data_IF_653067166903
#
_entry.id   IF_653067166903
#
_cell.length_a   1.000
_cell.length_b   1.000
_cell.length_c   1.000
_cell.angle_alpha   90.00
_cell.angle_beta   90.00
_cell.angle_gamma   90.00
#
_symmetry.space_group_name_H-M   'P 1'
#
loop_
_entity.id
_entity.type
_entity.pdbx_description
1 polymer ?
#
# COMPACT_ATOMS: atom_id res chain seq x y z
N UNK A 1 -81.71 22.68 -0.79
CA UNK A 1 -81.43 22.08 0.24
C UNK A 1 -79.65 21.74 -0.16
N UNK A 2 -78.67 22.61 0.10
CA UNK A 2 -77.73 22.47 -0.57
C UNK A 2 -76.69 22.00 0.65
N UNK A 3 -76.27 20.93 0.17
CA UNK A 3 -75.21 20.39 1.36
C UNK A 3 -73.76 20.80 1.10
N UNK A 4 -73.19 21.58 1.99
CA UNK A 4 -71.45 21.92 2.00
C UNK A 4 -70.77 20.59 2.53
N UNK A 5 -70.24 20.46 1.85
CA UNK A 5 -68.77 19.51 2.12
C UNK A 5 -67.97 19.68 2.28
N UNK A 6 -67.42 19.94 3.48
CA UNK A 6 -65.99 20.64 4.19
C UNK A 6 -65.39 19.80 3.95
N UNK A 7 -64.11 20.20 3.03
CA UNK A 7 -62.95 19.20 2.56
C UNK A 7 -61.57 19.57 3.56
N UNK A 8 -61.26 18.73 4.65
CA UNK A 8 -59.93 18.92 5.49
C UNK A 8 -58.66 18.48 4.77
N UNK A 9 -57.97 19.64 4.52
CA UNK A 9 -56.57 19.35 4.20
C UNK A 9 -56.11 19.15 5.42
N UNK A 10 -55.26 18.18 5.34
CA UNK A 10 -54.13 17.35 6.79
C UNK A 10 -53.06 18.13 5.57
N UNK A 11 -52.34 18.94 6.17
CA UNK A 11 -51.17 19.73 5.73
C UNK A 11 -50.25 19.04 6.61
N UNK A 12 -49.51 17.47 5.91
CA UNK A 12 -48.24 16.76 6.21
C UNK A 12 -47.01 18.00 6.18
N UNK A 13 -46.01 18.31 7.26
CA UNK A 13 -45.03 19.57 7.56
C UNK A 13 -44.41 18.04 7.73
N UNK A 14 -43.65 17.99 6.61
CA UNK A 14 -42.07 17.03 6.32
C UNK A 14 -41.28 18.02 7.32
N UNK A 15 -40.59 17.70 8.43
CA UNK A 15 -40.09 18.33 8.93
C UNK A 15 -38.51 17.37 8.13
N UNK A 16 -38.03 18.25 7.62
CA UNK A 16 -36.80 17.79 6.87
C UNK A 16 -35.65 17.67 8.37
N UNK A 17 -35.11 16.41 8.01
CA UNK A 17 -34.11 16.30 9.36
C UNK A 17 -32.70 16.75 8.58
N UNK A 18 -32.54 17.72 9.40
CA UNK A 18 -31.05 18.27 9.04
C UNK A 18 -29.87 17.15 9.10
N UNK A 19 -29.18 17.18 7.96
CA UNK A 19 -28.42 15.64 8.38
C UNK A 19 -27.50 15.95 9.81
N UNK A 20 -27.75 14.69 10.26
CA UNK A 20 -26.87 15.15 11.66
C UNK A 20 -25.59 15.53 11.28
N UNK A 21 -24.92 16.35 12.32
CA UNK A 21 -23.45 16.55 11.98
C UNK A 21 -22.81 15.84 12.73
N UNK A 22 -21.71 15.12 11.47
CA UNK A 22 -20.87 14.04 11.59
C UNK A 22 -20.05 14.75 12.47
N UNK A 23 -19.34 13.90 13.52
CA UNK A 23 -18.93 14.21 14.39
C UNK A 23 -17.32 14.29 14.09
N UNK A 24 -16.87 15.05 13.83
CA UNK A 24 -15.55 15.95 13.51
C UNK A 24 -14.38 14.08 13.86
N UNK A 25 -13.94 13.50 12.83
CA UNK A 25 -12.64 13.02 13.00
C UNK A 25 -11.16 13.08 13.78
N UNK A 26 -10.61 12.54 14.46
CA UNK A 26 -9.44 12.69 15.22
C UNK A 26 -8.21 11.61 15.36
N UNK A 27 -7.86 12.13 14.77
CA UNK A 27 -6.12 11.03 13.36
C UNK A 27 -5.02 12.01 14.25
N UNK A 28 -4.28 11.13 14.38
CA UNK A 28 -3.09 11.35 14.16
C UNK A 28 -1.96 10.71 13.76
N UNK A 29 -0.70 10.99 13.54
CA UNK A 29 0.45 11.27 12.66
C UNK A 29 1.13 10.46 13.41
N UNK A 30 2.13 9.17 13.07
CA UNK A 30 3.32 8.52 13.68
C UNK A 30 4.63 8.25 12.87
N UNK A 31 5.23 8.90 12.84
CA UNK A 31 6.29 8.80 12.23
C UNK A 31 6.12 10.23 10.78
N UNK A 32 7.24 10.93 11.00
CA UNK A 32 6.80 11.99 10.03
C UNK A 32 8.15 12.16 9.09
N UNK A 33 9.13 11.42 8.66
CA UNK A 33 9.52 10.92 7.49
C UNK A 33 9.12 11.73 6.08
N UNK A 34 9.86 11.56 5.11
CA UNK A 34 9.17 12.23 3.49
C UNK A 34 7.64 11.56 3.21
N UNK A 35 7.15 10.00 3.44
CA UNK A 35 6.01 9.84 3.38
C UNK A 35 5.14 10.06 4.45
N UNK A 36 5.40 10.45 5.64
CA UNK A 36 4.28 10.63 6.95
C UNK A 36 3.99 11.90 6.82
N UNK A 37 5.16 12.63 6.81
CA UNK A 37 4.90 14.12 5.73
C UNK A 37 3.59 14.28 4.71
N UNK A 38 3.78 13.36 3.90
CA UNK A 38 3.12 13.13 2.35
C UNK A 38 1.44 12.86 2.85
N UNK A 39 1.48 11.76 3.89
CA UNK A 39 0.26 11.63 4.28
C UNK A 39 -0.13 12.29 5.06
N UNK A 40 0.68 13.24 6.05
CA UNK A 40 -0.07 14.36 7.09
C UNK A 40 -0.75 15.21 5.99
N UNK A 41 0.19 15.35 4.91
CA UNK A 41 -0.57 16.48 3.90
C UNK A 41 -2.16 15.97 3.70
N UNK A 42 -2.18 14.81 2.86
CA UNK A 42 -4.04 14.13 2.27
C UNK A 42 -4.59 13.79 3.74
N UNK A 43 -4.23 13.83 5.08
CA UNK A 43 -5.10 14.18 6.30
C UNK A 43 -5.59 15.33 6.07
N UNK A 44 -4.93 16.58 5.79
CA UNK A 44 -5.06 17.62 6.56
C UNK A 44 -6.08 17.99 5.08
N UNK A 45 -5.94 17.67 4.01
CA UNK A 45 -7.15 17.35 2.72
C UNK A 45 -8.55 17.48 2.92
N UNK A 46 -8.25 16.54 4.16
CA UNK A 46 -9.72 15.90 4.53
C UNK A 46 -10.81 16.86 5.04
N UNK A 47 -12.75 17.00 4.70
CA UNK A 47 -13.01 17.11 5.27
C UNK A 47 -13.67 16.66 6.32
N UNK A 48 -13.50 17.76 7.66
CA UNK A 48 -14.07 17.03 8.63
C UNK A 48 -13.56 16.11 9.60
N UNK A 49 -11.94 16.77 9.38
CA UNK A 49 -11.10 15.34 9.91
C UNK A 49 -9.69 16.63 10.81
N UNK A 50 -9.46 16.42 11.60
CA UNK A 50 -8.39 17.28 12.18
C UNK A 50 -7.78 16.21 12.58
N UNK A 51 -6.35 16.72 12.70
CA UNK A 51 -5.24 16.48 13.45
C UNK A 51 -4.84 16.86 14.74
N UNK A 52 -5.25 15.24 15.95
CA UNK A 52 -4.95 15.84 17.00
C UNK A 52 -3.50 15.65 17.98
N UNK A 53 -3.04 14.82 17.39
CA UNK A 53 -1.57 14.65 17.60
C UNK A 53 -0.79 14.19 16.33
N UNK A 54 0.77 14.62 16.80
CA UNK A 54 1.77 14.27 15.53
C UNK A 54 3.02 13.65 17.24
N UNK A 55 3.71 12.77 15.96
CA UNK A 55 4.47 11.77 16.61
C UNK A 55 5.72 11.41 15.97
N UNK A 56 7.04 12.05 16.60
CA UNK A 56 8.15 11.50 15.44
C UNK A 56 9.79 11.42 16.85
N UNK A 57 10.18 10.70 16.89
CA UNK A 57 11.22 10.55 18.19
C UNK A 57 12.54 12.11 17.86
N UNK A 58 12.52 12.77 16.21
CA UNK A 58 12.58 13.47 16.01
C UNK A 58 12.47 15.50 16.33
N UNK A 59 12.32 16.13 16.98
CA UNK A 59 12.08 17.26 17.57
C UNK A 59 11.93 17.84 16.35
N UNK A 60 12.82 18.32 15.15
CA UNK A 60 12.45 19.21 14.39
C UNK A 60 11.54 18.45 13.25
N UNK A 61 11.59 17.56 13.15
CA UNK A 61 10.14 17.29 12.31
C UNK A 61 8.81 17.37 13.15
N UNK A 62 8.59 16.89 14.62
CA UNK A 62 7.87 17.16 15.34
C UNK A 62 7.31 18.81 15.39
N UNK A 63 7.96 19.98 15.42
CA UNK A 63 7.96 21.25 14.68
C UNK A 63 7.51 21.29 13.74
N UNK A 64 8.06 20.89 12.97
CA UNK A 64 7.81 21.17 11.20
C UNK A 64 6.03 20.45 10.59
N UNK A 65 6.02 19.60 11.36
CA UNK A 65 4.41 18.64 11.26
C UNK A 65 3.18 19.52 12.45
N UNK A 66 3.70 20.25 13.40
CA UNK A 66 3.05 21.46 14.09
C UNK A 66 2.76 22.71 13.20
N UNK A 67 4.08 23.21 12.62
CA UNK A 67 3.37 23.99 11.67
C UNK A 67 2.81 23.66 10.56
N UNK A 68 2.91 22.69 10.02
CA UNK A 68 2.22 22.03 8.37
C UNK A 68 0.77 22.05 9.39
N UNK A 69 0.51 21.28 10.49
CA UNK A 69 -0.92 21.31 10.75
C UNK A 69 -1.22 22.51 11.78
N UNK A 70 -0.88 23.69 11.93
CA UNK A 70 -1.54 24.59 12.26
C UNK A 70 -2.48 24.97 12.67
N UNK A 71 -3.61 24.79 11.56
CA UNK A 71 -5.44 25.21 11.69
C UNK A 71 -5.52 23.90 12.86
N UNK A 72 -5.32 22.95 13.43
CA UNK A 72 -5.62 22.06 14.01
C UNK A 72 -4.72 21.59 15.24
N UNK A 73 -3.87 22.58 15.61
CA UNK A 73 -2.70 22.83 16.71
C UNK A 73 -2.78 21.29 17.69
N UNK A 74 -2.51 20.62 16.89
CA UNK A 74 -2.11 18.50 17.29
C UNK A 74 -0.79 19.16 18.55
N UNK A 75 -0.87 18.38 19.50
CA UNK A 75 -0.32 17.56 20.41
C UNK A 75 0.80 17.23 20.06
N UNK A 76 2.12 17.71 20.31
CA UNK A 76 3.40 17.02 20.02
C UNK A 76 4.05 15.93 21.02
N UNK A 77 4.70 14.63 20.72
CA UNK A 77 4.86 13.43 21.42
C UNK A 77 6.05 12.98 20.57
N UNK A 78 7.16 12.77 21.39
CA UNK A 78 8.12 11.78 20.97
C UNK A 78 8.09 10.68 21.29
N UNK A 79 6.90 9.88 22.13
CA UNK A 79 6.52 8.33 22.02
C UNK A 79 5.05 7.80 22.12
N UNK A 80 5.26 6.90 20.90
CA UNK A 80 3.88 7.05 19.73
C UNK A 80 2.97 6.36 21.03
N UNK A 81 3.56 5.85 22.32
CA UNK A 81 2.42 4.72 23.11
C UNK A 81 1.82 5.84 23.88
N UNK A 82 1.93 6.87 24.17
CA UNK A 82 1.41 8.23 24.74
C UNK A 82 0.44 8.93 23.99
N UNK A 83 0.34 8.64 22.12
CA UNK A 83 -0.35 8.93 21.20
C UNK A 83 -1.70 8.06 21.53
N UNK A 84 -1.40 6.59 21.68
CA UNK A 84 -2.51 5.58 21.99
C UNK A 84 -3.31 5.56 23.02
N UNK A 85 -2.51 6.09 23.97
CA UNK A 85 -3.49 6.86 25.38
C UNK A 85 -4.52 7.70 25.20
N UNK A 86 -4.22 9.05 24.14
CA UNK A 86 -5.37 9.52 23.87
C UNK A 86 -7.01 8.98 23.64
N UNK A 87 -7.83 9.35 24.33
CA UNK A 87 -8.85 8.64 24.70
C UNK A 87 -9.53 9.55 23.30
N UNK A 88 -9.41 10.90 22.53
CA UNK A 88 -10.18 11.28 21.70
C UNK A 88 -9.49 11.58 20.74
N UNK A 89 -8.81 10.33 20.16
CA UNK A 89 -8.11 9.93 18.88
C UNK A 89 -8.85 8.62 18.89
N UNK A 90 -9.25 9.11 17.13
CA UNK A 90 -10.23 7.45 16.99
C UNK A 90 -9.23 6.70 15.42
N UNK A 91 -8.48 7.38 14.78
CA UNK A 91 -7.31 6.84 13.84
C UNK A 91 -6.05 6.96 14.22
N UNK A 92 -5.30 6.25 13.87
CA UNK A 92 -3.49 6.90 13.56
C UNK A 92 -3.23 6.10 12.43
N UNK A 93 -2.41 7.12 12.15
CA UNK A 93 -1.46 7.01 10.38
C UNK A 93 -0.08 6.70 11.08
N UNK A 94 0.53 5.44 10.54
CA UNK A 94 1.50 4.99 10.81
C UNK A 94 2.49 4.59 9.71
N UNK A 95 3.67 5.94 9.36
CA UNK A 95 4.79 6.02 8.25
C UNK A 95 6.05 5.73 8.93
N UNK A 96 6.65 5.06 10.15
CA UNK A 96 7.61 4.98 10.60
C UNK A 96 9.00 3.82 9.87
N UNK A 97 10.29 3.73 10.42
CA UNK A 97 10.44 1.92 9.54
C UNK A 97 9.93 0.83 9.64
N UNK A 98 10.15 0.35 8.57
CA UNK A 98 9.27 -0.63 8.77
C UNK A 98 9.67 -1.77 9.41
N UNK A 99 10.25 -1.95 9.95
CA UNK A 99 10.62 -2.77 11.35
C UNK A 99 9.76 -2.54 12.15
N UNK A 100 9.17 -1.14 12.17
CA UNK A 100 8.21 -0.91 13.35
C UNK A 100 6.59 -1.50 13.34
N UNK A 101 6.29 -1.22 11.65
CA UNK A 101 5.08 -1.35 11.67
C UNK A 101 4.37 -1.76 12.16
N UNK A 102 4.12 -3.26 12.09
CA UNK A 102 3.15 -4.26 12.51
C UNK A 102 3.05 -4.55 14.23
N UNK A 103 3.80 -3.88 14.61
CA UNK A 103 4.11 -3.95 16.44
C UNK A 103 3.21 -2.23 16.17
N UNK A 104 3.07 -1.16 15.62
CA UNK A 104 2.65 -0.16 16.39
C UNK A 104 1.02 -0.18 15.82
N UNK A 105 0.94 -0.91 14.75
CA UNK A 105 -0.33 -0.69 13.95
C UNK A 105 -1.25 -1.93 14.93
N UNK A 106 -0.59 -3.26 15.51
CA UNK A 106 -1.03 -3.86 16.55
C UNK A 106 -1.61 -3.22 17.93
N UNK A 107 -0.69 -2.59 18.67
CA UNK A 107 -0.98 -2.26 19.60
C UNK A 107 -1.99 -0.45 19.17
N UNK A 108 -2.01 -0.07 18.14
CA UNK A 108 -3.08 0.61 18.12
C UNK A 108 -4.29 0.37 17.76
N UNK A 109 -4.56 -1.14 17.01
CA UNK A 109 -5.70 -1.67 17.04
C UNK A 109 -6.34 -2.61 18.27
N UNK A 110 -5.13 -2.53 19.21
CA UNK A 110 -5.67 -3.00 20.83
C UNK A 110 -5.86 -1.76 22.06
N UNK A 111 -5.78 -0.56 21.37
CA UNK A 111 -5.99 0.84 21.79
C UNK A 111 -7.63 0.92 20.85
N UNK A 112 -7.95 -0.10 20.43
CA UNK A 112 -9.68 0.49 19.48
C UNK A 112 -9.07 1.48 18.27
N UNK A 113 -7.92 1.70 17.95
CA UNK A 113 -7.67 2.53 16.99
C UNK A 113 -8.02 2.15 15.49
N UNK A 114 -8.78 3.04 14.59
CA UNK A 114 -8.71 2.39 13.01
C UNK A 114 -7.05 3.12 12.67
N UNK A 115 -6.47 2.14 11.74
CA UNK A 115 -5.31 2.05 11.60
C UNK A 115 -4.78 2.40 9.90
N UNK A 116 -3.89 3.32 9.37
CA UNK A 116 -3.22 3.38 8.00
C UNK A 116 -2.25 3.30 8.66
N UNK A 117 -1.69 1.97 7.63
CA UNK A 117 -0.32 1.68 8.01
C UNK A 117 0.17 1.85 6.79
N UNK A 118 1.70 2.45 6.98
CA UNK A 118 2.65 1.96 5.63
C UNK A 118 2.90 0.55 5.09
N UNK A 119 3.72 0.50 4.04
CA UNK A 119 3.86 -0.53 3.90
C UNK A 119 5.28 -0.63 4.04
N UNK A 120 5.77 -2.08 4.33
CA UNK A 120 5.33 -3.37 4.37
C UNK A 120 4.46 -3.50 5.60
N UNK A 121 3.70 -4.21 5.54
CA UNK A 121 3.24 -4.05 6.76
C UNK A 121 4.05 -5.14 7.71
N UNK A 122 4.78 -5.73 7.78
CA UNK A 122 5.95 -6.50 8.57
C UNK A 122 7.24 -6.71 7.58
N UNK A 123 8.25 -7.27 8.24
CA UNK A 123 9.52 -7.64 7.45
C UNK A 123 10.00 -9.02 7.71
N UNK A 124 9.14 -9.77 8.61
CA UNK A 124 9.06 -11.04 9.26
C UNK A 124 7.69 -11.61 9.57
N UNK A 125 8.06 -13.02 9.03
CA UNK A 125 6.51 -13.63 9.14
C UNK A 125 6.05 -13.60 10.37
N UNK A 126 6.65 -13.39 11.18
CA UNK A 126 6.37 -13.08 12.99
C UNK A 126 5.59 -11.58 13.18
N UNK A 127 6.26 -10.60 12.77
CA UNK A 127 5.63 -9.28 12.73
C UNK A 127 4.08 -9.08 11.85
N UNK A 128 4.10 -9.73 10.76
CA UNK A 128 3.36 -10.02 9.89
C UNK A 128 1.59 -10.62 10.81
N UNK A 129 2.08 -11.81 11.27
CA UNK A 129 1.62 -12.49 11.74
C UNK A 129 0.57 -11.70 13.56
N UNK A 130 1.77 -11.34 13.95
CA UNK A 130 1.42 -10.11 14.78
C UNK A 130 0.50 -9.26 14.63
N UNK A 131 0.35 -8.38 13.60
CA UNK A 131 -0.82 -7.26 12.80
C UNK A 131 -1.71 -8.26 12.93
N UNK A 132 -1.76 -9.34 12.23
CA UNK A 132 -2.91 -9.94 11.67
C UNK A 132 -3.59 -10.19 12.81
N UNK A 133 -3.01 -11.37 13.95
CA UNK A 133 -4.10 -11.32 15.12
C UNK A 133 -4.64 -10.43 15.43
N UNK A 134 -4.07 -9.09 15.44
CA UNK A 134 -4.36 -7.77 16.44
C UNK A 134 -5.96 -7.44 15.61
N UNK A 135 -5.33 -7.28 14.19
CA UNK A 135 -6.88 -6.50 13.19
C UNK A 135 -8.18 -8.11 13.37
N UNK A 136 -7.92 -9.23 13.88
CA UNK A 136 -9.15 -10.16 13.80
C UNK A 136 -9.38 -9.99 14.91
N UNK A 137 -8.54 -9.49 16.10
CA UNK A 137 -9.01 -9.24 17.74
C UNK A 137 -9.97 -8.05 17.13
N UNK A 138 -9.48 -6.72 16.77
CA UNK A 138 -10.02 -5.64 16.80
C UNK A 138 -11.43 -5.22 16.36
N UNK A 139 -12.31 -4.57 16.87
CA UNK A 139 -13.22 -4.02 16.01
C UNK A 139 -13.13 -2.66 14.97
N UNK A 140 -11.39 -2.51 15.39
CA UNK A 140 -11.45 -0.98 14.25
C UNK A 140 -10.54 -1.90 13.57
N UNK A 141 -10.60 -1.43 11.65
CA UNK A 141 -9.81 -2.01 11.16
C UNK A 141 -8.39 -1.20 10.41
N UNK A 142 -7.06 -2.22 10.37
CA UNK A 142 -6.52 -1.70 9.12
C UNK A 142 -6.35 -1.53 8.30
N UNK A 143 -5.76 -0.30 7.68
CA UNK A 143 -5.75 -0.22 5.96
C UNK A 143 -3.85 -0.11 5.69
N UNK A 144 -3.75 -0.94 4.98
CA UNK A 144 -2.37 -0.96 4.09
C UNK A 144 -1.92 0.33 3.29
N UNK A 145 -0.75 0.64 3.11
CA UNK A 145 -0.77 1.70 2.25
C UNK A 145 -0.09 1.05 1.15
N UNK A 146 -0.48 0.26 0.47
CA UNK A 146 -0.19 -0.67 -0.93
C UNK A 146 -1.27 0.74 -1.74
N UNK A 147 -0.58 1.39 -2.07
CA UNK A 147 -1.06 2.76 -2.94
C UNK A 147 -1.11 2.57 -4.11
N UNK A 148 -0.95 1.32 -5.08
CA UNK A 148 -1.14 0.97 -6.25
C UNK A 148 -2.22 0.21 -6.43
N UNK A 149 -2.78 -0.01 -5.55
CA UNK A 149 -4.24 -0.11 -5.74
C UNK A 149 -5.25 0.74 -6.01
N UNK A 150 -4.81 1.84 -5.69
CA UNK A 150 -5.51 3.09 -5.59
C UNK A 150 -5.38 4.16 -7.04
N UNK A 151 -4.44 3.90 -7.90
CA UNK A 151 -4.23 4.69 -9.05
C UNK A 151 -5.10 3.65 -10.00
N UNK A 152 -5.88 4.72 -10.98
CA UNK A 152 -7.10 4.46 -11.41
C UNK A 152 -6.39 3.54 -12.97
N UNK A 153 -5.52 3.98 -13.11
CA UNK A 153 -4.89 3.12 -14.29
C UNK A 153 -4.27 1.63 -14.36
N UNK A 154 -4.48 1.35 -13.02
CA UNK A 154 -4.04 -0.15 -12.02
C UNK A 154 -5.97 -0.64 -12.36
N UNK A 155 -6.28 0.04 -11.72
CA UNK A 155 -7.62 -0.17 -11.16
C UNK A 155 -8.65 -1.31 -12.43
N UNK A 156 -8.33 -0.23 -12.97
CA UNK A 156 -8.80 -0.23 -14.61
C UNK A 156 -8.07 -1.38 -15.37
N UNK A 157 -7.22 -1.13 -15.31
CA UNK A 157 -6.12 -2.87 -15.91
C UNK A 157 -7.14 -4.35 -15.50
N UNK A 158 -6.98 -4.09 -14.37
CA UNK A 158 -7.45 -5.63 -12.99
C UNK A 158 -8.60 -5.80 -13.37
N UNK A 159 -9.79 -4.79 -13.64
CA UNK A 159 -11.11 -4.70 -14.34
C UNK A 159 -11.21 -5.23 -15.67
N UNK A 160 -10.30 -4.73 -16.69
CA UNK A 160 -10.24 -5.45 -18.13
C UNK A 160 -9.94 -7.15 -17.97
N UNK A 161 -8.80 -7.26 -16.46
CA UNK A 161 -8.10 -9.00 -17.34
C UNK A 161 -9.32 -9.91 -15.81
N UNK A 162 -10.06 -9.23 -15.17
CA UNK A 162 -11.30 -10.00 -14.11
C UNK A 162 -12.27 -9.85 -14.62
N UNK A 163 -12.87 -9.04 -14.99
CA UNK A 163 -14.13 -8.79 -15.24
C UNK A 163 -14.30 -8.45 -16.91
N UNK A 164 -13.52 -8.38 -17.72
CA UNK A 164 -14.00 -8.27 -18.81
C UNK A 164 -13.36 -9.14 -19.55
N UNK A 165 -12.44 -9.89 -18.96
CA UNK A 165 -11.71 -10.87 -19.13
C UNK A 165 -10.55 -10.95 -20.90
N UNK A 166 -9.89 -9.85 -20.70
CA UNK A 166 -9.73 -9.16 -21.96
C UNK A 166 -8.30 -9.78 -22.32
N UNK A 167 -8.02 -11.44 -21.80
CA UNK A 167 -6.53 -11.84 -22.05
C UNK A 167 -7.34 -13.95 -21.75
N UNK A 168 -8.16 -13.49 -22.09
CA UNK A 168 -9.05 -14.94 -21.70
C UNK A 168 -8.92 -15.47 -20.05
N UNK A 169 -8.06 -17.32 -20.47
CA UNK A 169 -7.47 -17.45 -19.00
C UNK A 169 -5.99 -17.09 -18.94
N UNK A 170 -5.54 -16.18 -18.11
CA UNK A 170 -4.44 -15.50 -17.78
C UNK A 170 -3.20 -17.10 -17.17
N UNK A 171 -2.41 -17.04 -17.49
CA UNK A 171 -1.35 -18.12 -16.85
C UNK A 171 0.12 -17.52 -17.04
N UNK A 172 0.39 -16.71 -17.10
CA UNK A 172 2.34 -16.16 -16.89
C UNK A 172 1.43 -14.63 -16.97
N UNK A 173 2.33 -14.02 -15.80
CA UNK A 173 2.90 -12.31 -15.48
C UNK A 173 4.35 -12.47 -15.13
N UNK A 174 4.66 -11.34 -16.24
CA UNK A 174 5.97 -10.88 -16.60
C UNK A 174 6.16 -9.38 -16.11
N UNK A 175 6.52 -9.15 -14.69
CA UNK A 175 7.32 -7.67 -14.05
C UNK A 175 8.53 -7.88 -13.85
N UNK A 176 8.65 -6.31 -14.16
CA UNK A 176 9.86 -5.88 -13.43
C UNK A 176 10.00 -4.32 -13.03
N UNK A 177 10.84 -4.16 -12.39
CA UNK A 177 11.11 -2.48 -11.51
C UNK A 177 12.40 -2.29 -11.55
N UNK A 178 12.82 -1.51 -12.75
CA UNK A 178 14.32 -0.71 -12.76
C UNK A 178 14.49 0.62 -12.81
N UNK A 179 15.49 1.27 -12.12
CA UNK A 179 15.56 2.71 -11.37
C UNK A 179 17.05 2.74 -11.97
N UNK A 180 17.24 3.79 -12.05
CA UNK A 180 19.04 4.29 -12.76
C UNK A 180 19.92 4.41 -11.36
N UNK A 181 21.06 4.07 -11.39
CA UNK A 181 21.91 4.04 -10.28
C UNK A 181 21.94 5.79 -10.24
N UNK A 182 22.22 5.90 -8.96
CA UNK A 182 22.50 7.48 -8.58
C UNK A 182 24.23 7.70 -9.01
N UNK A 183 24.68 8.49 -9.90
CA UNK A 183 25.68 9.13 -9.99
C UNK A 183 26.37 9.48 -8.69
N UNK A 184 27.67 9.06 -8.20
CA UNK A 184 28.50 9.48 -7.72
C UNK A 184 28.48 10.57 -7.07
N UNK A 185 28.45 11.27 -5.87
CA UNK A 185 28.26 12.92 -5.88
C UNK A 185 27.12 13.73 -5.98
N UNK A 186 25.85 12.49 -5.67
CA UNK A 186 24.72 13.24 -6.32
C UNK A 186 23.85 12.37 -5.41
N UNK A 187 24.22 11.43 -4.33
CA UNK A 187 23.25 10.80 -3.30
C UNK A 187 22.77 11.80 -2.91
N UNK A 188 21.30 11.13 -2.43
CA UNK A 188 20.42 11.75 -1.68
C UNK A 188 20.71 11.78 -0.03
N UNK A 189 20.65 12.47 0.84
CA UNK A 189 20.59 11.45 2.57
C UNK A 189 19.10 10.62 2.43
N UNK A 190 19.57 9.53 2.60
CA UNK A 190 18.56 8.37 3.22
C UNK A 190 18.64 7.89 4.88
N UNK A 191 17.77 7.86 5.27
CA UNK A 191 17.03 7.71 6.58
C UNK A 191 18.30 6.25 7.31
N UNK A 192 19.27 6.50 7.83
CA UNK A 192 20.09 5.48 8.11
C UNK A 192 19.07 3.57 7.90
N UNK A 193 18.30 3.90 8.93
CA UNK A 193 17.67 2.44 8.51
C UNK A 193 17.31 1.56 7.30
N UNK A 194 16.71 2.99 6.51
CA UNK A 194 16.25 2.47 4.99
C UNK A 194 17.74 1.23 4.10
N UNK A 195 19.32 1.53 4.45
CA UNK A 195 19.81 0.83 3.81
C UNK A 195 19.75 -0.76 4.93
N UNK A 196 19.72 -0.78 5.91
CA UNK A 196 19.72 -1.56 7.23
C UNK A 196 18.84 -2.58 6.83
N UNK A 197 19.15 -4.14 6.19
CA UNK A 197 18.29 -5.14 6.03
C UNK A 197 17.38 -5.38 7.34
N UNK A 198 18.19 -5.04 8.27
CA UNK A 198 17.54 -5.79 9.97
C UNK A 198 16.22 -4.68 9.92
N UNK A 199 16.52 -3.44 9.83
CA UNK A 199 15.03 -2.60 9.61
C UNK A 199 14.01 -2.55 8.73
N UNK A 200 14.84 -2.56 7.27
CA UNK A 200 14.15 -2.07 5.73
C UNK A 200 13.47 -3.46 5.21
N UNK A 201 13.76 -4.87 5.61
CA UNK A 201 14.14 -6.26 5.26
C UNK A 201 14.07 -6.31 4.26
N UNK A 202 15.33 -5.52 3.35
CA UNK A 202 15.96 -5.37 2.42
C UNK A 202 15.07 -5.40 1.11
N UNK A 203 15.46 -4.65 0.29
CA UNK A 203 15.04 -4.34 -0.99
C UNK A 203 13.87 -4.52 -1.90
N UNK A 204 13.91 -5.75 -1.89
CA UNK A 204 12.34 -7.00 -2.46
C UNK A 204 11.49 -6.50 -0.72
N UNK A 205 11.34 -6.03 0.01
CA UNK A 205 10.46 -6.61 1.26
C UNK A 205 10.29 -4.92 1.27
N UNK A 206 10.97 -3.98 0.90
CA UNK A 206 10.91 -2.58 1.88
C UNK A 206 10.24 -1.93 -0.10
N UNK A 207 10.24 -2.09 -1.20
CA UNK A 207 10.31 -1.35 -2.02
C UNK A 207 9.35 -2.49 -3.06
N UNK A 208 9.93 -3.65 -3.14
CA UNK A 208 9.05 -4.32 -4.21
C UNK A 208 7.86 -4.73 -3.75
N UNK A 209 7.56 -4.54 -2.80
CA UNK A 209 6.31 -5.36 -1.85
C UNK A 209 4.97 -4.86 -2.82
N UNK A 210 5.14 -3.61 -3.31
CA UNK A 210 4.27 -2.61 -4.09
C UNK A 210 4.08 -3.36 -5.22
N UNK A 211 5.36 -3.83 -5.94
CA UNK A 211 4.84 -4.37 -7.45
C UNK A 211 4.47 -6.11 -7.02
N UNK A 212 4.84 -6.41 -6.34
CA UNK A 212 4.58 -7.99 -5.51
C UNK A 212 3.04 -7.73 -5.85
N UNK A 213 2.20 -6.84 -5.09
CA UNK A 213 0.64 -6.87 -4.27
C UNK A 213 0.24 -6.76 -5.85
N UNK A 214 0.70 -5.83 -6.55
CA UNK A 214 0.03 -5.63 -8.17
C UNK A 214 0.04 -7.17 -9.30
N UNK A 215 0.75 -8.07 -8.84
CA UNK A 215 1.14 -9.43 -9.37
C UNK A 215 0.51 -10.39 -8.62
N UNK A 216 0.43 -10.05 -7.40
CA UNK A 216 -0.72 -11.07 -6.87
C UNK A 216 -2.08 -10.53 -6.76
N UNK A 217 -2.43 -9.51 -6.71
CA UNK A 217 -3.64 -9.08 -7.69
C UNK A 217 -4.44 -9.70 -8.97
N UNK A 218 -3.15 -9.31 -9.86
CA UNK A 218 -3.11 -9.75 -11.16
C UNK A 218 -3.18 -11.14 -11.54
N UNK A 219 -3.00 -12.02 -10.62
CA UNK A 219 -3.22 -13.41 -10.52
C UNK A 219 -4.42 -13.40 -9.97
N UNK A 220 -4.96 -12.68 -8.76
CA UNK A 220 -5.93 -13.39 -7.95
C UNK A 220 -5.98 -14.46 -7.22
N UNK A 221 -4.41 -14.89 -6.58
CA UNK A 221 -3.76 -15.84 -6.13
C UNK A 221 -2.95 -15.87 -5.19
N UNK A 222 -2.56 -16.08 -4.47
CA UNK A 222 -1.22 -16.23 -3.89
C UNK A 222 -0.20 -17.32 -3.92
N UNK A 223 1.07 -16.69 -4.02
CA UNK A 223 2.11 -17.98 -4.54
C UNK A 223 2.63 -18.87 -3.26
N UNK A 224 2.61 -20.25 -3.67
CA UNK A 224 3.06 -21.28 -3.28
C UNK A 224 4.35 -21.73 -2.87
N UNK A 225 5.02 -21.35 -3.93
CA UNK A 225 6.81 -21.47 -4.00
C UNK A 225 7.69 -20.43 -4.75
N UNK A 226 8.46 -19.83 -4.29
CA UNK A 226 9.41 -19.39 -5.14
C UNK A 226 10.74 -19.80 -4.78
N UNK A 227 11.91 -19.12 -5.94
CA UNK A 227 12.76 -19.10 -6.25
C UNK A 227 13.79 -17.68 -6.51
N UNK A 228 14.74 -17.77 -6.18
CA UNK A 228 15.79 -16.29 -6.76
C UNK A 228 16.87 -16.68 -6.73
N UNK A 229 17.59 -15.08 -7.21
CA UNK A 229 18.77 -15.08 -6.94
C UNK A 229 19.04 -13.51 -7.36
N UNK A 230 19.54 -12.95 -5.95
CA UNK A 230 20.16 -11.30 -5.80
C UNK A 230 21.16 -11.33 -5.11
N UNK A 231 21.79 -9.90 -4.83
CA UNK A 231 22.80 -9.36 -4.59
C UNK A 231 23.15 -8.16 -4.39
N UNK A 232 24.05 -7.19 -3.91
CA UNK A 232 24.39 -6.20 -4.05
C UNK A 232 25.55 -6.43 -5.36
N UNK A 233 26.04 -5.52 -6.24
CA UNK A 233 26.53 -5.73 -7.58
C UNK A 233 27.57 -4.51 -7.48
N UNK A 234 27.15 -3.03 -6.73
CA UNK A 234 27.88 -1.75 -6.86
C UNK A 234 28.10 -1.44 -5.48
N UNK A 235 29.86 -1.94 -5.05
CA UNK A 235 29.94 -1.82 -3.97
C UNK A 235 30.01 -0.80 -2.89
N UNK A 236 29.80 0.41 -3.95
CA UNK A 236 29.89 1.79 -3.24
C UNK A 236 28.71 2.81 -2.94
N UNK A 237 27.54 2.09 -3.54
CA UNK A 237 26.39 2.65 -3.32
C UNK A 237 25.44 2.78 -2.35
N UNK A 238 25.92 2.07 -0.82
CA UNK A 238 25.42 2.11 0.63
C UNK A 238 26.63 2.00 1.84
N UNK A 239 26.69 2.66 2.98
CA UNK A 239 27.67 2.45 3.99
C UNK A 239 27.88 1.14 3.89
N UNK A 240 29.09 1.56 4.97
CA UNK A 240 29.83 -0.08 5.13
C UNK A 240 28.76 -0.67 6.00
N UNK A 241 28.58 -2.19 6.26
CA UNK A 241 27.80 -2.34 7.02
C UNK A 241 26.06 -2.70 6.92
N UNK A 242 25.79 -1.62 5.62
CA UNK A 242 24.11 -2.29 4.85
C UNK A 242 24.64 -3.29 3.81
N UNK A 243 23.47 -4.13 3.74
CA UNK A 243 23.61 -5.20 2.77
C UNK A 243 22.60 -5.21 2.14
N UNK A 244 21.55 -3.95 1.89
CA UNK A 244 20.36 -4.04 0.93
C UNK A 244 20.81 -4.24 -0.61
N UNK A 245 20.26 -5.13 -1.12
CA UNK A 245 20.50 -5.61 -2.85
C UNK A 245 20.44 -4.52 -3.34
N UNK A 246 21.10 -4.34 -4.82
CA UNK A 246 20.46 -3.48 -5.84
C UNK A 246 20.24 -3.95 -6.71
N UNK A 247 19.94 -5.82 -7.09
CA UNK A 247 19.74 -6.27 -7.88
C UNK A 247 19.02 -7.27 -7.76
N UNK A 248 17.99 -7.94 -8.26
CA UNK A 248 17.23 -9.52 -7.42
C UNK A 248 16.66 -9.99 -9.22
N UNK A 249 16.28 -11.29 -9.14
CA UNK A 249 15.16 -11.80 -9.77
C UNK A 249 14.49 -12.93 -9.25
N UNK A 250 13.45 -13.36 -9.29
CA UNK A 250 12.14 -14.11 -8.26
C UNK A 250 11.36 -14.64 -9.34
N UNK A 251 11.48 -15.87 -9.29
CA UNK A 251 10.54 -16.97 -10.21
C UNK A 251 9.48 -17.38 -9.04
N UNK A 252 7.86 -17.03 -9.27
CA UNK A 252 6.73 -17.27 -8.33
C UNK A 252 6.04 -18.43 -8.67
N UNK A 253 5.07 -19.67 -8.23
CA UNK A 253 4.23 -20.26 -8.49
C UNK A 253 3.24 -20.01 -7.66
N UNK A 254 2.42 -19.69 -8.09
CA UNK A 254 0.89 -19.77 -7.34
C UNK A 254 -0.18 -20.40 -7.26
N UNK A 255 -1.00 -20.58 -6.34
CA UNK A 255 -2.00 -21.95 -6.19
C UNK A 255 -3.06 -21.99 -7.27
N UNK A 256 -2.95 -21.39 -8.26
CA UNK A 256 -4.05 -21.66 -9.72
C UNK A 256 -2.96 -21.85 -10.98
N UNK A 257 -1.94 -22.33 -10.59
CA UNK A 257 -0.67 -22.69 -11.58
C UNK A 257 -0.35 -21.66 -12.22
N UNK A 258 -0.70 -20.24 -12.20
CA UNK A 258 -0.01 -18.94 -12.56
C UNK A 258 1.49 -18.92 -12.37
N UNK A 259 2.28 -18.45 -12.95
CA UNK A 259 3.75 -18.36 -12.50
C UNK A 259 3.99 -16.76 -12.82
N UNK A 260 5.04 -15.95 -12.22
CA UNK A 260 5.53 -14.94 -12.07
C UNK A 260 6.78 -15.16 -11.98
N UNK A 261 7.71 -14.05 -13.37
CA UNK A 261 8.78 -13.43 -13.48
C UNK A 261 8.92 -12.39 -12.74
N UNK A 262 9.49 -12.09 -11.92
CA UNK A 262 9.69 -10.37 -11.59
C UNK A 262 11.13 -10.51 -11.16
N UNK A 263 11.93 -9.45 -11.39
CA UNK A 263 13.36 -8.48 -11.50
C UNK A 263 12.86 -7.43 -11.22
N UNK A 264 13.84 -6.52 -10.06
CA UNK A 264 14.25 -5.38 -9.77
C UNK A 264 16.06 -5.09 -10.18
N UNK A 265 16.15 -4.24 -10.54
CA UNK A 265 17.78 -3.24 -11.05
C UNK A 265 17.38 -2.08 -10.38
N UNK A 266 18.35 -1.21 -9.62
CA UNK A 266 18.96 -0.40 -9.31
C UNK A 266 20.09 0.28 -10.02
N UNK A 267 20.46 -0.54 -11.17
CA UNK A 267 21.66 -0.37 -11.90
C UNK A 267 21.15 0.00 -13.04
N UNK A 268 20.29 0.73 -13.72
CA UNK A 268 19.67 0.53 -14.79
C UNK A 268 20.66 1.95 -15.72
N UNK A 269 20.88 1.14 -16.22
CA UNK A 269 21.29 2.60 -17.23
C UNK A 269 20.25 4.07 -17.97
N UNK A 270 20.95 4.83 -17.49
CA UNK A 270 19.92 6.25 -17.70
C UNK A 270 19.34 5.92 -19.52
N UNK A 271 20.45 5.91 -20.44
CA UNK A 271 20.06 6.11 -21.65
C UNK A 271 19.69 4.69 -22.62
N UNK A 272 19.81 3.69 -21.64
CA UNK A 272 18.86 2.63 -22.14
C UNK A 272 17.72 2.43 -23.02
N UNK A 273 17.18 2.32 -23.80
CA UNK A 273 16.07 2.28 -24.41
C UNK A 273 15.09 0.95 -24.54
N UNK A 274 16.19 0.04 -24.66
CA UNK A 274 15.45 -1.23 -24.87
C UNK A 274 15.17 -1.84 -24.32
N UNK A 275 15.30 -1.62 -22.56
CA UNK A 275 15.06 -2.21 -21.12
C UNK A 275 14.50 -1.13 -20.55
N UNK A 276 13.11 -1.14 -20.61
CA UNK A 276 12.46 0.07 -20.06
C UNK A 276 12.64 0.03 -18.61
N UNK A 277 13.02 1.88 -17.82
CA UNK A 277 13.25 1.90 -17.08
C UNK A 277 11.89 2.50 -16.00
N UNK A 278 11.65 2.23 -14.94
CA UNK A 278 10.50 1.87 -14.09
C UNK A 278 9.95 0.91 -13.98
N UNK A 279 8.72 0.92 -13.62
CA UNK A 279 8.14 -0.68 -13.42
C UNK A 279 6.76 -1.00 -14.43
N UNK A 280 6.55 -1.72 -15.26
CA UNK A 280 5.68 -2.66 -15.65
C UNK A 280 5.55 -3.90 -15.72
N UNK A 281 4.25 -4.35 -15.80
CA UNK A 281 3.49 -5.49 -15.58
C UNK A 281 2.84 -5.58 -17.28
N UNK A 282 3.16 -7.00 -17.53
CA UNK A 282 2.33 -7.62 -19.05
C UNK A 282 2.25 -8.83 -18.25
N UNK A 283 0.67 -9.02 -18.27
CA UNK A 283 -0.17 -10.58 -17.89
C UNK A 283 -0.38 -11.20 -19.24
N UNK A 284 0.16 -12.23 -19.18
CA UNK A 284 -0.05 -13.44 -20.41
C UNK A 284 -1.42 -14.48 -20.34
N UNK A 285 -2.27 -14.45 -21.09
CA UNK A 285 -3.47 -15.69 -21.22
C UNK A 285 -3.56 -16.05 -22.49
N UNK A 286 -4.43 -16.69 -22.48
CA UNK A 286 -5.44 -17.84 -23.42
C UNK A 286 -5.38 -16.91 -25.11
N UNK A 287 -5.85 -15.81 -24.80
CA UNK A 287 -6.31 -14.86 -25.53
C UNK A 287 -5.42 -13.39 -26.32
N UNK A 288 -4.32 -13.65 -25.49
CA UNK A 288 -3.57 -12.14 -25.91
C UNK A 288 -2.53 -11.82 -24.39
N UNK A 289 -2.51 -10.43 -24.21
CA UNK A 289 -1.51 -10.38 -23.09
C UNK A 289 -2.47 -8.34 -22.86
N UNK A 290 -2.12 -8.58 -21.67
CA UNK A 290 -2.40 -7.06 -21.03
C UNK A 290 -1.17 -5.92 -20.55
N UNK A 291 -0.60 -4.86 -20.69
CA UNK A 291 0.04 -4.36 -20.48
C UNK A 291 -0.28 -3.04 -18.69
N UNK A 292 0.04 -3.12 -18.27
CA UNK A 292 -0.98 -2.92 -16.94
C UNK A 292 -0.99 -1.40 -17.15
N UNK A 293 0.20 -0.87 -17.12
CA UNK A 293 1.12 0.61 -16.89
C UNK A 293 1.01 1.28 -18.14
N UNK A 294 1.07 0.43 -19.38
CA UNK A 294 0.81 1.59 -20.71
C UNK A 294 -0.79 1.08 -20.90
N UNK A 295 -1.69 0.84 -20.01
CA UNK A 295 -3.04 0.40 -20.98
C UNK A 295 -3.30 -0.08 -21.78
N UNK A 296 -2.97 -1.30 -22.09
CA UNK A 296 -2.77 -1.79 -23.69
C UNK A 296 -2.93 -3.07 -23.52
N UNK A 297 -4.29 -3.65 -24.73
CA UNK A 297 -4.44 -5.27 -24.97
C UNK A 297 -3.92 -5.59 -25.99
N UNK A 298 -3.49 -6.55 -26.18
CA UNK A 298 -2.61 -7.60 -27.37
C UNK A 298 -3.35 -8.94 -27.44
N UNK A 299 -4.86 -8.86 -28.49
CA UNK A 299 -5.19 -10.38 -28.86
C UNK A 299 -3.89 -10.51 -29.06
N UNK A 300 -4.53 -11.91 -28.90
CA UNK A 300 -3.56 -12.74 -29.91
C UNK A 300 -3.48 -12.93 -31.42
N UNK A 301 -4.81 -12.34 -32.04
CA UNK A 301 -4.84 -12.45 -33.51
C UNK A 301 -5.94 -10.97 -32.95
N UNK A 302 -5.39 -9.66 -34.26
CA UNK A 302 -5.93 -8.71 -33.83
C UNK A 302 -4.98 -7.85 -33.90
N UNK A 303 -5.69 -6.17 -33.65
CA UNK A 303 -4.93 -4.72 -33.72
C UNK A 303 -5.22 -4.99 -31.98
N UNK A 304 -4.25 -4.26 -31.64
CA UNK A 304 -3.86 -3.95 -30.11
C UNK A 304 -4.89 -2.88 -30.16
N UNK A 305 -5.23 -2.51 -28.50
CA UNK A 305 -6.39 -1.63 -28.22
C UNK A 305 -5.80 -0.79 -26.62
N UNK A 306 -5.85 0.47 -26.68
CA UNK A 306 -5.89 0.83 -25.24
C UNK A 306 -7.09 1.21 -24.74
N UNK A 307 -7.11 0.93 -23.43
CA UNK A 307 -8.37 1.02 -22.88
C UNK A 307 -8.09 1.95 -21.79
N UNK A 308 -7.03 2.62 -21.76
CA UNK A 308 -6.83 4.49 -20.67
C UNK A 308 -7.65 5.63 -21.54
N UNK A 309 -8.73 6.27 -20.74
CA UNK A 309 -8.65 7.59 -20.84
C UNK A 309 -8.29 8.77 -20.32
N UNK A 310 -8.37 9.58 -21.22
CA UNK A 310 -7.32 10.84 -20.29
C UNK A 310 -8.19 10.86 -18.50
N UNK A 311 -9.08 10.65 -18.17
CA UNK A 311 -9.44 10.84 -17.69
C UNK A 311 -8.74 9.74 -16.01
N UNK A 312 -8.45 8.44 -16.54
CA UNK A 312 -8.16 7.68 -15.93
C UNK A 312 -6.52 7.54 -15.61
N UNK A 313 -5.71 7.99 -16.89
CA UNK A 313 -4.55 8.63 -16.75
C UNK A 313 -4.64 9.28 -15.95
N UNK A 314 -4.64 10.89 -15.83
CA UNK A 314 -4.52 11.85 -14.99
C UNK A 314 -5.31 11.79 -13.59
N UNK A 315 -6.25 11.04 -13.41
CA UNK A 315 -6.66 10.41 -11.71
C UNK A 315 -5.15 10.20 -11.16
N UNK A 316 -6.02 10.41 -9.58
CA UNK A 316 -4.52 10.28 -8.75
C UNK A 316 -5.13 9.53 -7.68
N UNK A 317 -4.05 8.77 -6.73
CA UNK A 317 -4.16 7.92 -5.80
C UNK A 317 -5.44 8.57 -4.62
N UNK A 318 -6.26 7.92 -4.34
CA UNK A 318 -7.45 7.95 -2.82
C UNK A 318 -7.24 7.28 -1.86
N UNK A 319 -6.05 6.42 -1.60
CA UNK A 319 -6.49 5.66 -0.23
C UNK A 319 -6.58 6.43 0.84
N UNK A 320 -6.03 7.93 1.39
CA UNK A 320 -6.52 7.97 2.79
C UNK A 320 -8.19 8.83 2.11
N UNK A 321 -8.91 9.61 1.10
CA UNK A 321 -10.49 9.42 1.33
C UNK A 321 -10.52 8.03 1.36
N UNK A 322 -10.46 7.04 0.87
CA UNK A 322 -11.22 5.66 1.26
C UNK A 322 -11.33 5.51 2.72
N UNK A 323 -9.75 5.52 3.23
CA UNK A 323 -9.70 5.35 4.94
C UNK A 323 -10.29 5.79 6.07
N UNK A 324 -10.76 7.24 5.56
CA UNK A 324 -11.77 8.24 6.16
C UNK A 324 -13.26 8.12 5.59
N UNK A 325 -13.20 7.50 4.04
CA UNK A 325 -14.82 7.02 4.19
C UNK A 325 -14.90 5.88 5.00
N UNK A 326 -14.05 4.87 5.06
CA UNK A 326 -14.31 3.27 6.06
C UNK A 326 -14.69 3.25 6.84
N UNK A 327 -14.21 4.46 7.56
CA UNK A 327 -14.33 4.60 9.14
C UNK A 327 -15.49 5.59 9.44
N UNK A 328 -16.19 6.25 8.34
CA UNK A 328 -17.55 6.92 8.85
C UNK A 328 -18.77 6.01 8.42
N UNK A 329 -18.11 4.91 7.30
CA UNK A 329 -19.37 4.24 6.75
C UNK A 329 -19.42 2.55 7.24
N UNK A 330 -18.69 2.20 8.20
CA UNK A 330 -18.43 1.24 8.25
C UNK A 330 -17.82 -0.09 6.73
N UNK A 331 -16.81 -0.75 7.33
CA UNK A 331 -17.23 -1.58 6.42
C UNK A 331 -15.40 -1.94 6.33
N UNK A 332 -14.84 -2.83 4.91
CA UNK A 332 -13.28 -3.23 5.08
C UNK A 332 -13.18 -2.66 3.73
N UNK A 333 -11.88 -1.70 4.06
CA UNK A 333 -10.73 -1.46 3.59
C UNK A 333 -10.10 -1.90 1.81
N UNK A 334 -10.28 -1.29 0.63
CA UNK A 334 -10.13 -2.38 -0.46
C UNK A 334 -8.34 -2.64 0.00
N UNK A 335 -7.21 -2.35 0.58
CA UNK A 335 -6.23 -2.65 0.62
C UNK A 335 -6.57 -3.20 2.23
N UNK A 336 -6.93 -4.01 2.93
CA UNK A 336 -7.07 -4.49 4.22
C UNK A 336 -5.58 -4.98 4.68
N UNK A 337 -5.87 -5.53 5.83
CA UNK A 337 -4.50 -6.22 6.26
C UNK A 337 -4.33 -7.32 5.74
N UNK A 338 -5.11 -8.21 5.35
CA UNK A 338 -4.95 -9.54 4.63
C UNK A 338 -4.36 -9.26 3.37
N UNK A 339 -4.60 -8.23 2.51
CA UNK A 339 -4.27 -7.73 1.56
C UNK A 339 -2.34 -7.23 1.85
N UNK A 340 -2.07 -6.43 2.76
CA UNK A 340 -0.95 -6.07 3.10
C UNK A 340 -0.14 -7.19 3.77
N UNK A 341 -0.60 -8.54 4.48
CA UNK A 341 -0.24 -9.62 4.57
C UNK A 341 0.39 -10.42 3.58
N UNK A 342 -0.52 -10.60 2.71
CA UNK A 342 -0.29 -11.35 1.41
C UNK A 342 1.38 -10.61 0.50
N UNK A 343 1.00 -9.79 0.35
CA UNK A 343 2.21 -8.49 -0.07
C UNK A 343 3.10 -8.98 0.50
N UNK A 344 3.32 -8.43 1.68
CA UNK A 344 4.70 -9.06 2.46
C UNK A 344 5.20 -9.83 2.99
N UNK A 345 4.43 -10.92 2.74
CA UNK A 345 4.97 -12.34 3.29
C UNK A 345 5.57 -12.85 1.84
N UNK A 346 4.91 -12.92 0.55
CA UNK A 346 5.66 -12.81 -1.01
C UNK A 346 6.30 -12.40 -1.24
N UNK A 347 6.82 -10.97 -0.90
CA UNK A 347 8.09 -10.25 -0.59
C UNK A 347 9.06 -11.22 0.24
N UNK A 348 8.83 -11.25 1.63
CA UNK A 348 9.87 -12.15 2.64
C UNK A 348 9.75 -13.59 2.13
N UNK A 349 9.18 -13.88 1.22
CA UNK A 349 9.33 -15.44 0.85
C UNK A 349 10.31 -15.22 -0.36
N UNK A 350 10.57 -14.37 -1.16
CA UNK A 350 11.21 -13.74 -2.06
C UNK A 350 12.91 -14.12 -1.24
N UNK A 351 12.74 -13.15 -0.93
CA UNK A 351 14.07 -12.62 -0.11
C UNK A 351 14.55 -14.14 0.86
N UNK A 352 13.50 -14.89 1.50
CA UNK A 352 14.01 -16.16 2.02
C UNK A 352 14.62 -17.05 0.87
N UNK A 353 13.92 -17.34 -0.26
CA UNK A 353 14.52 -18.21 -1.26
C UNK A 353 15.97 -17.68 -1.58
N UNK A 354 16.30 -16.15 -2.18
CA UNK A 354 17.44 -15.88 -2.21
C UNK A 354 18.71 -15.98 -1.48
N UNK A 355 18.43 -15.65 0.12
CA UNK A 355 19.23 -15.73 0.88
C UNK A 355 19.54 -17.36 1.55
N UNK A 356 18.55 -18.15 1.34
CA UNK A 356 18.97 -19.57 1.18
C UNK A 356 19.42 -20.49 0.00
N UNK A 357 19.41 -19.54 -0.83
CA UNK A 357 20.06 -20.04 -2.13
C UNK A 357 19.15 -21.96 -2.70
N UNK A 358 17.91 -21.72 -2.34
CA UNK A 358 16.62 -23.01 -2.18
C UNK A 358 15.33 -22.12 -2.77
N UNK A 359 14.98 -23.21 -3.24
CA UNK A 359 13.04 -23.31 -3.64
C UNK A 359 12.81 -22.85 -2.03
N UNK A 360 11.80 -21.85 -1.88
CA UNK A 360 11.19 -21.61 -0.16
C UNK A 360 9.54 -21.61 -0.40
N UNK A 361 8.75 -22.45 0.06
CA UNK A 361 7.28 -22.34 -0.22
C UNK A 361 6.60 -21.61 1.16
N UNK A 362 5.75 -21.29 0.85
CA UNK A 362 4.38 -20.49 1.34
C UNK A 362 4.21 -20.73 3.03
N UNK A 363 4.14 -22.46 3.01
CA UNK A 363 4.03 -23.15 4.24
C UNK A 363 5.15 -23.01 5.00
N UNK A 364 6.07 -22.62 4.44
CA UNK A 364 7.59 -22.60 5.79
C UNK A 364 8.04 -20.67 6.32
N UNK A 365 6.55 -20.21 5.99
CA UNK A 365 6.78 -18.64 6.54
C UNK A 365 5.77 -19.35 7.98
N UNK A 366 4.66 -19.97 8.22
CA UNK A 366 4.30 -20.27 9.00
C UNK A 366 3.04 -19.24 9.74
N UNK A 367 2.51 -18.19 8.40
CA UNK A 367 1.44 -17.19 8.62
C UNK A 367 0.13 -17.97 8.18
N UNK A 368 -0.44 -17.89 8.78
CA UNK A 368 -2.65 -18.17 8.29
C UNK A 368 -2.91 -16.70 7.57
N UNK A 369 -3.20 -16.40 6.44
CA UNK A 369 -3.79 -15.68 5.81
C UNK A 369 -5.07 -15.66 5.62
#
# INVERSE_FOLDING_TARGET
MESARRTFVLGAAAAALAPAQQRELRVAQIGIGNRGTSLLKQVLEQRDVRVAAVCDIDAGKRDAAQSLAQRDNPKSYSEFRQVLDLKDVDAVVVATPCDLHAEMAALALEAGKYVYCEKPLGITPEQVDRALKAARKSKAFLQIGQQLRYYPHVLEAIRQLHEKKAVGTPFVIKAQRNSTATQPGNERPRAAWYDDVKRSGDLIVENAVHNLDVCNWAAASRPVSCFGHGKKYLPKTIPAGSVMMDGFSVSYIYENDMHLDYSQLYLHPRQMKELRNGQWYIVFGSEGSLEINGGMVYPMWGEARKFLTPEIENGKEDAMSEFIRMIREGGRPFASVEVGATAALTAIMGREAIYRRRMVTWKELGVDV
#
